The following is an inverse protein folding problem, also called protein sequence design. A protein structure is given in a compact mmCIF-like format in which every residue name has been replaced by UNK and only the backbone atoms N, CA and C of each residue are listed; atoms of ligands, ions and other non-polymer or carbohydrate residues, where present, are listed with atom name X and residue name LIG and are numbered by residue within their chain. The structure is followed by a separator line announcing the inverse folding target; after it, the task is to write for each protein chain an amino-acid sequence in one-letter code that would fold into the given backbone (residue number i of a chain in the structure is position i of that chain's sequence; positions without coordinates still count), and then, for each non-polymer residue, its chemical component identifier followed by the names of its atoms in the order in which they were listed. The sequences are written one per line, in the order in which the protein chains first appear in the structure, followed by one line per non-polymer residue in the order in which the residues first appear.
data_IF_774225185151
#
_entry.id   IF_774225185151
#
_cell.length_a   1.000
_cell.length_b   1.000
_cell.length_c   1.000
_cell.angle_alpha   90.00
_cell.angle_beta   90.00
_cell.angle_gamma   90.00
#
_symmetry.space_group_name_H-M   'P 1'
#
loop_
_entity.id
_entity.type
_entity.pdbx_description
1 polymer ?
#
# COMPACT_ATOMS: atom_id res chain seq x y z
N UNK A 1 -8.75 51.82 -30.61
CA UNK A 1 -7.93 51.35 -29.34
C UNK A 1 -8.69 50.46 -28.36
N UNK A 2 -9.66 49.50 -28.51
CA UNK A 2 -10.24 48.78 -27.59
C UNK A 2 -9.98 47.58 -27.69
N UNK A 3 -9.75 46.47 -29.38
CA UNK A 3 -9.84 45.52 -29.43
C UNK A 3 -8.51 44.25 -29.32
N UNK A 4 -7.60 44.58 -29.10
CA UNK A 4 -6.68 44.64 -28.42
C UNK A 4 -5.98 43.80 -27.19
N UNK A 5 -6.89 43.24 -25.87
CA UNK A 5 -6.91 42.95 -24.50
C UNK A 5 -7.57 41.49 -24.57
N UNK A 6 -8.25 41.24 -25.67
CA UNK A 6 -9.55 40.42 -25.14
C UNK A 6 -8.42 39.12 -25.70
N UNK A 7 -7.23 38.90 -26.31
CA UNK A 7 -6.99 37.76 -27.00
C UNK A 7 -5.79 37.03 -25.69
N UNK A 8 -5.13 37.75 -24.81
CA UNK A 8 -4.63 37.25 -23.89
C UNK A 8 -5.29 36.25 -22.23
N UNK A 9 -6.57 35.59 -22.26
CA UNK A 9 -6.92 35.51 -21.61
C UNK A 9 -7.35 33.53 -21.82
N UNK A 10 -7.32 33.36 -23.55
CA UNK A 10 -7.18 32.19 -23.58
C UNK A 10 -6.12 30.92 -23.42
N UNK A 11 -5.02 31.61 -23.06
CA UNK A 11 -3.83 30.87 -22.55
C UNK A 11 -3.22 30.12 -21.66
N UNK A 12 -4.67 30.11 -21.00
CA UNK A 12 -4.72 29.51 -19.38
C UNK A 12 -5.76 28.38 -19.44
N UNK A 13 -5.18 26.87 -19.89
CA UNK A 13 -5.89 25.44 -19.10
C UNK A 13 -4.04 24.86 -19.08
N UNK A 14 -3.01 25.85 -18.73
CA UNK A 14 -1.78 25.39 -17.92
C UNK A 14 -2.54 24.67 -16.41
N UNK A 15 -2.05 23.76 -16.48
CA UNK A 15 -2.48 22.86 -14.92
C UNK A 15 -3.73 21.63 -14.94
N UNK A 16 -3.88 21.09 -15.80
CA UNK A 16 -4.53 19.94 -16.08
C UNK A 16 -4.02 18.25 -15.66
N UNK A 17 -2.84 18.55 -16.48
CA UNK A 17 -2.01 17.34 -16.24
C UNK A 17 -0.57 17.70 -15.51
N UNK A 18 -0.91 17.51 -14.44
CA UNK A 18 0.36 17.45 -13.08
C UNK A 18 -0.52 15.38 -12.90
N UNK A 19 0.08 15.09 -14.10
CA UNK A 19 -0.06 13.29 -14.20
C UNK A 19 0.04 13.02 -12.18
N UNK A 20 -0.98 11.84 -12.26
CA UNK A 20 -1.59 11.49 -10.50
C UNK A 20 -0.06 10.50 -10.92
N UNK A 21 0.86 11.39 -9.83
CA UNK A 21 2.40 10.35 -9.50
C UNK A 21 1.85 10.04 -8.57
N UNK A 22 1.07 8.93 -7.78
CA UNK A 22 0.83 8.61 -6.46
C UNK A 22 1.45 6.85 -6.71
N UNK A 23 2.61 6.79 -6.19
CA UNK A 23 3.40 5.34 -6.43
C UNK A 23 3.13 4.94 -5.07
N UNK A 24 3.18 3.48 -4.95
CA UNK A 24 3.57 2.64 -3.48
C UNK A 24 4.98 3.13 -3.03
N UNK A 25 4.97 2.95 -1.86
CA UNK A 25 6.21 3.30 -1.14
C UNK A 25 7.19 2.69 -1.23
N UNK A 26 6.53 0.77 -1.35
CA UNK A 26 7.65 0.02 -1.32
C UNK A 26 7.84 -0.53 -2.69
N UNK A 27 9.27 -1.58 -2.57
CA UNK A 27 9.57 -2.24 -3.73
C UNK A 27 9.67 -3.45 -3.43
N UNK A 28 9.97 -4.27 -4.66
CA UNK A 28 10.18 -5.90 -4.35
C UNK A 28 10.92 -6.24 -3.18
N UNK A 29 10.99 -7.04 -2.51
CA UNK A 29 11.80 -7.08 -1.61
C UNK A 29 13.35 -8.34 -2.69
N UNK A 30 14.41 -8.16 -2.27
CA UNK A 30 15.42 -8.54 -3.29
C UNK A 30 15.98 -9.57 -2.62
N UNK A 31 14.92 -10.63 -2.86
CA UNK A 31 15.39 -12.05 -2.42
C UNK A 31 14.41 -13.09 -3.45
N UNK A 32 15.11 -14.70 -3.47
CA UNK A 32 13.93 -15.15 -3.77
C UNK A 32 12.90 -16.02 -2.78
N UNK A 33 11.53 -15.67 -3.02
CA UNK A 33 10.58 -15.94 -2.28
C UNK A 33 9.89 -16.75 -3.20
N UNK A 34 10.45 -17.68 -4.22
CA UNK A 34 9.18 -19.10 -4.93
C UNK A 34 9.34 -20.11 -4.13
N UNK A 35 10.02 -20.21 -2.76
CA UNK A 35 9.55 -21.39 -1.77
C UNK A 35 10.44 -20.77 -0.51
N UNK A 36 9.06 -20.48 0.56
CA UNK A 36 8.76 -20.31 1.50
C UNK A 36 8.54 -21.14 2.23
N UNK A 37 9.55 -21.10 3.50
CA UNK A 37 9.61 -22.46 4.72
C UNK A 37 9.55 -21.39 6.16
N UNK A 38 8.05 -21.73 6.39
CA UNK A 38 7.95 -21.58 7.87
C UNK A 38 8.06 -21.47 8.96
N UNK A 39 8.79 -20.22 9.83
CA UNK A 39 9.63 -20.30 10.74
C UNK A 39 8.93 -19.66 11.93
N UNK A 40 8.14 -20.45 12.63
CA UNK A 40 7.11 -19.40 14.37
C UNK A 40 8.51 -19.02 14.76
N UNK A 41 10.08 -19.26 14.99
CA UNK A 41 10.91 -18.09 15.98
C UNK A 41 10.91 -16.58 14.80
N UNK A 42 10.61 -16.66 14.13
CA UNK A 42 10.50 -15.36 13.43
C UNK A 42 9.82 -14.42 13.78
N UNK A 43 9.32 -13.38 14.87
CA UNK A 43 8.54 -13.02 15.28
C UNK A 43 7.05 -12.01 14.49
N UNK A 44 6.28 -12.39 14.58
CA UNK A 44 5.12 -11.37 13.64
C UNK A 44 5.13 -9.81 13.68
N UNK A 45 5.49 -8.85 12.96
CA UNK A 45 5.19 -7.45 12.86
C UNK A 45 4.05 -7.07 13.84
N UNK A 46 4.17 -6.22 14.43
CA UNK A 46 3.19 -5.63 15.66
C UNK A 46 2.05 -4.73 14.19
N UNK A 47 0.73 -4.70 14.14
CA UNK A 47 0.13 -3.75 13.95
C UNK A 47 -0.40 -2.45 14.47
N UNK A 48 0.56 -1.35 14.01
CA UNK A 48 0.15 0.08 14.95
C UNK A 48 -0.63 0.71 14.54
N UNK A 49 -1.27 0.81 13.50
CA UNK A 49 -2.48 1.23 12.96
C UNK A 49 -2.76 0.66 11.10
N UNK A 50 -3.71 0.96 10.57
CA UNK A 50 -4.59 0.07 9.56
C UNK A 50 -5.69 1.58 8.94
N UNK A 51 -5.49 1.54 7.90
CA UNK A 51 -6.66 2.60 7.16
C UNK A 51 -6.72 2.61 5.99
N UNK A 52 -7.74 2.86 5.49
CA UNK A 52 -8.70 2.97 4.37
C UNK A 52 -8.83 4.29 3.80
N UNK A 53 -8.33 4.16 2.72
CA UNK A 53 -9.31 5.66 1.98
C UNK A 53 -10.12 5.39 0.69
N UNK A 54 -11.12 6.05 0.11
CA UNK A 54 -11.86 5.45 -1.01
C UNK A 54 -11.18 6.66 -1.90
N UNK A 55 -11.86 6.29 -2.80
CA UNK A 55 -11.58 6.91 -3.95
C UNK A 55 -12.86 8.02 -4.02
N UNK A 56 -12.22 9.15 -4.21
CA UNK A 56 -13.94 10.44 -4.01
C UNK A 56 -14.60 10.48 -5.03
N UNK A 57 -14.07 9.71 -6.37
CA UNK A 57 -14.58 9.53 -7.47
C UNK A 57 -14.87 11.19 -7.89
N UNK A 58 -14.68 11.43 -9.56
CA UNK A 58 -14.80 12.63 -10.12
C UNK A 58 -14.35 12.58 -11.71
N UNK A 59 -14.18 13.82 -12.22
CA UNK A 59 -13.62 13.85 -13.71
C UNK A 59 -12.14 13.67 -13.56
N UNK A 60 -11.71 14.35 -12.83
CA UNK A 60 -10.09 13.98 -12.71
C UNK A 60 -9.11 12.44 -12.14
N UNK A 61 -8.41 12.22 -13.31
CA UNK A 61 -7.79 10.86 -13.07
C UNK A 61 -7.10 10.74 -11.36
N UNK A 62 -6.84 11.12 -10.87
CA UNK A 62 -7.16 11.20 -9.53
C UNK A 62 -7.99 10.88 -8.52
N UNK A 63 -8.74 11.30 -9.06
CA UNK A 63 -10.42 11.05 -8.13
C UNK A 63 -10.66 9.65 -7.81
N UNK A 64 -10.38 8.67 -8.65
CA UNK A 64 -10.89 7.05 -8.71
C UNK A 64 -9.54 6.28 -7.55
N UNK A 65 -8.31 7.47 -7.14
CA UNK A 65 -7.55 6.47 -6.69
C UNK A 65 -8.16 6.29 -4.99
N UNK A 66 -7.86 4.84 -4.25
CA UNK A 66 -8.26 4.59 -3.16
C UNK A 66 -6.59 4.13 -2.26
N UNK A 67 -6.81 4.06 -0.90
CA UNK A 67 -5.50 3.95 -0.51
C UNK A 67 -5.84 3.30 0.71
N UNK A 68 -4.70 2.01 0.50
CA UNK A 68 -4.45 1.55 2.11
C UNK A 68 -3.37 1.78 2.54
N UNK A 69 -3.25 2.18 4.06
CA UNK A 69 -1.79 2.68 4.49
C UNK A 69 -2.00 1.56 5.57
N UNK A 70 -0.86 0.66 5.82
CA UNK A 70 -0.64 -0.03 6.97
C UNK A 70 0.55 0.25 8.01
N UNK A 71 0.84 0.71 8.95
CA UNK A 71 1.77 1.14 10.10
C UNK A 71 1.97 -0.46 10.82
N UNK A 72 3.72 -0.81 10.41
CA UNK A 72 3.74 -1.89 11.17
C UNK A 72 5.12 -1.33 12.28
N UNK A 73 5.07 -1.79 13.26
CA UNK A 73 6.48 -1.65 14.53
C UNK A 73 7.09 -3.14 14.48
N UNK A 74 8.23 -3.45 13.95
CA UNK A 74 9.28 -4.62 14.10
C UNK A 74 9.47 -4.92 15.88
N UNK A 75 9.13 -5.86 16.85
CA UNK A 75 9.39 -6.62 18.01
C UNK A 75 10.96 -6.04 18.36
N UNK A 76 11.01 -6.19 19.90
CA UNK A 76 12.53 -5.91 20.07
C UNK A 76 12.93 -6.92 20.33
N UNK A 77 14.38 -7.45 20.27
CA UNK A 77 14.97 -8.64 20.47
C UNK A 77 14.92 -9.86 19.61
N UNK A 78 14.07 -9.53 18.03
CA UNK A 78 14.61 -10.18 16.50
C UNK A 78 15.89 -10.33 16.56
N UNK A 79 16.29 -11.65 15.53
CA UNK A 79 17.62 -11.73 15.30
C UNK A 79 17.81 -10.87 14.05
N UNK A 80 16.31 -10.37 13.64
CA UNK A 80 16.85 -9.16 12.09
C UNK A 80 16.08 -7.87 12.40
N UNK A 81 17.26 -6.92 11.81
CA UNK A 81 16.52 -5.44 11.82
C UNK A 81 15.38 -5.25 10.85
N UNK A 82 14.70 -4.62 10.77
CA UNK A 82 13.30 -4.15 9.54
C UNK A 82 14.14 -4.18 8.36
N UNK A 83 15.08 -3.14 8.39
CA UNK A 83 15.62 -3.28 6.93
C UNK A 83 16.15 -4.44 6.05
N UNK A 84 16.27 -5.44 7.18
CA UNK A 84 16.69 -7.00 6.63
C UNK A 84 15.42 -7.99 6.08
N UNK A 85 14.33 -7.50 6.24
CA UNK A 85 13.17 -8.21 5.80
C UNK A 85 12.06 -8.22 4.99
N UNK A 86 11.81 -8.67 4.52
CA UNK A 86 10.41 -8.33 3.55
C UNK A 86 8.91 -8.68 4.33
N UNK A 87 8.18 -8.25 3.64
CA UNK A 87 6.49 -8.35 3.96
C UNK A 87 5.55 -9.12 3.12
N UNK A 88 5.15 -10.28 3.54
CA UNK A 88 4.08 -10.61 2.51
C UNK A 88 2.43 -10.72 2.66
N UNK A 89 1.89 -9.88 2.12
CA UNK A 89 0.63 -9.83 2.66
C UNK A 89 -0.56 -10.44 2.01
N UNK A 90 -1.52 -11.09 2.55
CA UNK A 90 -2.61 -12.29 1.98
C UNK A 90 -3.93 -11.97 2.50
N UNK A 91 -5.01 -11.87 1.89
CA UNK A 91 -6.16 -11.78 2.07
C UNK A 91 -6.80 -13.12 3.07
N UNK A 92 -7.20 -12.81 3.76
CA UNK A 92 -7.54 -14.42 5.00
C UNK A 92 -8.90 -14.50 4.85
N UNK A 93 -9.47 -13.39 4.47
CA UNK A 93 -11.34 -13.27 4.42
C UNK A 93 -11.47 -11.99 3.97
N UNK A 94 -12.23 -12.12 2.88
CA UNK A 94 -13.12 -10.79 1.58
C UNK A 94 -12.74 -11.05 0.53
N UNK A 95 -13.09 -10.05 0.06
CA UNK A 95 -12.37 -10.11 -1.58
C UNK A 95 -11.70 -8.96 -2.00
N UNK A 96 -10.61 -9.00 -1.84
CA UNK A 96 -10.04 -7.21 -2.68
C UNK A 96 -10.18 -7.07 -3.94
N UNK A 97 -10.15 -5.71 -4.53
CA UNK A 97 -9.95 -5.50 -5.76
C UNK A 97 -9.02 -6.09 -6.39
N UNK A 98 -8.52 -6.65 -7.10
CA UNK A 98 -7.72 -6.76 -8.39
C UNK A 98 -6.74 -5.59 -7.92
N UNK A 99 -5.25 -6.32 -8.04
CA UNK A 99 -4.16 -5.41 -8.09
C UNK A 99 -4.01 -5.06 -6.45
N UNK A 100 -4.51 -4.92 -5.53
CA UNK A 100 -5.13 -4.06 -4.31
C UNK A 100 -3.40 -4.49 -3.49
N UNK A 101 -3.11 -5.34 -3.58
CA UNK A 101 -2.59 -6.31 -2.56
C UNK A 101 -1.61 -7.38 -4.34
N UNK A 102 -0.27 -7.37 -4.09
CA UNK A 102 0.66 -7.63 -5.49
C UNK A 102 1.21 -8.56 -5.28
N UNK A 103 0.72 -9.64 -4.61
CA UNK A 103 1.04 -10.97 -4.26
C UNK A 103 2.50 -11.37 -3.86
N UNK A 104 3.78 -10.67 -3.84
CA UNK A 104 4.95 -10.62 -3.87
C UNK A 104 5.08 -10.35 -2.51
N UNK A 105 6.84 -10.43 -2.01
CA UNK A 105 6.96 -9.64 -0.75
C UNK A 105 7.98 -8.40 -1.27
N UNK A 106 7.35 -7.57 -0.39
CA UNK A 106 7.47 -6.05 -0.50
C UNK A 106 8.96 -5.72 0.72
N UNK A 107 9.77 -4.84 -0.03
CA UNK A 107 10.90 -4.47 0.89
C UNK A 107 10.15 -3.14 1.19
N UNK A 108 10.00 -2.41 2.67
CA UNK A 108 9.54 -1.29 2.98
C UNK A 108 10.81 -0.20 3.55
N UNK A 109 10.18 1.25 3.15
CA UNK A 109 11.07 2.25 4.14
C UNK A 109 10.79 2.24 5.24
N UNK A 110 12.16 1.71 5.78
CA UNK A 110 12.16 2.11 7.40
C UNK A 110 12.88 3.13 8.10
N UNK A 111 11.76 3.57 9.15
CA UNK A 111 12.27 4.59 10.62
C UNK A 111 12.24 4.09 11.61
N UNK A 112 14.13 3.75 11.73
CA UNK A 112 13.70 2.58 12.81
C UNK A 112 13.09 1.43 12.92
N UNK A 113 12.28 1.33 14.32
CA UNK A 113 11.55 0.19 14.49
C UNK A 113 10.26 0.42 13.78
N UNK A 114 9.70 1.26 12.90
CA UNK A 114 8.45 1.33 12.24
C UNK A 114 9.04 1.45 10.50
N UNK A 115 7.47 0.77 9.84
CA UNK A 115 7.54 0.71 8.55
C UNK A 115 6.26 1.08 8.00
N UNK A 116 6.04 2.19 7.55
CA UNK A 116 4.58 2.65 6.53
C UNK A 116 5.08 2.06 5.45
N UNK A 117 3.66 1.20 5.24
CA UNK A 117 2.88 0.20 3.63
C UNK A 117 2.16 1.04 3.51
N UNK A 118 1.92 1.74 2.18
CA UNK A 118 0.97 2.44 1.44
C UNK A 118 0.56 1.41 -0.22
N UNK A 119 -0.31 0.95 -0.30
CA UNK A 119 -0.90 0.09 -0.95
C UNK A 119 -1.81 1.63 -1.66
N UNK A 120 -1.86 1.27 -3.61
CA UNK A 120 -2.69 1.94 -3.93
C UNK A 120 -3.57 1.15 -4.84
N UNK A 121 -5.02 1.72 -5.04
CA UNK A 121 -5.90 0.81 -5.94
C UNK A 121 -6.87 1.91 -6.83
N UNK A 122 -7.25 1.00 -8.20
CA UNK A 122 -7.78 2.15 -8.68
C UNK A 122 -9.84 1.07 -7.76
N UNK A 123 -10.05 2.65 -7.30
CA UNK A 123 -11.35 1.84 -6.75
C UNK A 123 -12.41 2.20 -7.80
N UNK A 124 -13.73 2.42 -7.14
CA UNK A 124 -14.94 2.36 -8.06
C UNK A 124 -15.47 3.82 -8.26
N UNK A 125 -16.43 4.10 -8.62
CA UNK A 125 -16.98 5.24 -8.23
C UNK A 125 -18.12 5.28 -7.40
N UNK A 126 -17.88 6.20 -6.60
CA UNK A 126 -18.57 6.16 -5.13
C UNK A 126 -19.89 5.73 -4.91
N UNK A 127 -20.88 5.23 -5.83
CA UNK A 127 -21.99 4.97 -6.06
C UNK A 127 -22.01 3.28 -6.26
N UNK A 128 -20.76 2.70 -7.01
CA UNK A 128 -20.55 1.49 -7.13
C UNK A 128 -19.65 0.76 -5.99
N UNK A 129 -18.95 1.73 -5.03
CA UNK A 129 -18.18 1.13 -4.06
C UNK A 129 -18.93 0.36 -3.60
N UNK A 130 -18.22 -1.10 -3.34
CA UNK A 130 -18.54 -2.18 -2.78
C UNK A 130 -17.71 -1.78 -0.74
N UNK A 131 -18.60 -2.70 0.17
CA UNK A 131 -17.25 -2.63 1.28
C UNK A 131 -16.42 -3.32 1.27
N UNK A 132 -15.30 -2.70 1.63
CA UNK A 132 -14.06 -3.53 1.87
C UNK A 132 -13.46 -4.28 3.02
N UNK A 133 -14.49 -5.20 3.42
CA UNK A 133 -14.39 -6.00 5.12
C UNK A 133 -13.55 -6.99 4.64
N UNK A 134 -12.71 -6.64 4.74
CA UNK A 134 -11.29 -7.63 4.30
C UNK A 134 -10.79 -8.08 6.33
N UNK A 135 -10.18 -9.41 6.29
CA UNK A 135 -9.40 -9.86 7.12
C UNK A 135 -7.87 -10.60 6.59
N UNK A 136 -6.99 -9.37 6.67
CA UNK A 136 -5.66 -9.58 6.16
C UNK A 136 -4.67 -10.00 7.56
N UNK A 137 -3.30 -10.94 6.85
CA UNK A 137 -2.41 -11.10 7.14
C UNK A 137 -1.35 -10.49 6.53
N UNK A 138 -0.24 -10.36 7.63
CA UNK A 138 1.01 -9.79 7.19
C UNK A 138 2.13 -10.87 8.04
N UNK A 139 3.17 -10.96 6.94
CA UNK A 139 4.46 -12.19 7.64
C UNK A 139 5.55 -11.66 7.12
N UNK A 140 6.58 -11.62 8.31
CA UNK A 140 8.04 -11.20 7.40
C UNK A 140 8.45 -12.34 7.26
N UNK A 141 9.39 -11.82 6.21
CA UNK A 141 10.06 -12.85 5.04
C UNK A 141 11.52 -12.60 5.33
N UNK A 142 12.96 -13.85 5.52
CA UNK A 142 14.10 -13.34 5.49
C UNK A 142 14.53 -13.89 4.18
N UNK A 143 15.85 -12.87 4.13
CA UNK A 143 16.48 -13.21 2.84
C UNK A 143 16.78 -14.58 2.62
N UNK A 144 16.73 -15.82 3.35
CA UNK A 144 16.85 -16.95 3.28
C UNK A 144 15.64 -17.91 3.59
N UNK A 145 14.56 -17.21 2.85
CA UNK A 145 13.24 -17.99 2.75
C UNK A 145 12.95 -18.41 3.93
N UNK A 146 12.95 -17.84 5.30
CA UNK A 146 12.00 -18.19 6.26
C UNK A 146 10.89 -17.27 6.08
N UNK A 147 9.95 -17.31 6.36
CA UNK A 147 8.81 -16.81 7.03
C UNK A 147 8.22 -17.16 8.53
N UNK A 148 8.26 -16.20 8.89
CA UNK A 148 7.98 -15.90 10.25
C UNK A 148 6.13 -15.82 10.61
N UNK A 149 6.20 -15.84 12.07
CA UNK A 149 4.69 -15.80 12.61
C UNK A 149 3.46 -14.79 11.78
N UNK A 150 2.28 -15.14 11.53
CA UNK A 150 1.59 -14.09 11.11
C UNK A 150 0.67 -13.20 12.04
N UNK A 151 0.92 -11.92 11.82
CA UNK A 151 -0.09 -10.56 12.57
C UNK A 151 -1.31 -10.71 11.65
N UNK A 152 -2.28 -10.42 12.27
CA UNK A 152 -3.69 -10.55 11.17
C UNK A 152 -4.19 -8.95 11.56
N UNK A 153 -5.10 -8.64 10.70
CA UNK A 153 -5.91 -7.28 10.63
C UNK A 153 -6.84 -7.24 10.17
N UNK A 154 -7.93 -6.51 10.39
CA UNK A 154 -9.02 -6.40 9.83
C UNK A 154 -8.99 -4.13 8.85
N UNK A 155 -9.35 -4.79 7.77
CA UNK A 155 -9.60 -3.27 6.68
C UNK A 155 -11.02 -2.76 6.47
N UNK A 156 -11.58 -2.04 6.87
CA UNK A 156 -12.78 -0.99 6.13
C UNK A 156 -14.24 -1.66 6.51
N UNK A 157 -13.92 -1.76 8.57
CA UNK A 157 -14.89 -1.38 9.24
C UNK A 157 -15.14 -0.28 9.87
#
# INVERSE_FOLDING_TARGET
MKLRYLMLLCALPAQAAAACMFTSNMAPFPADTSALVDNARIPAPEIASSSLVRGAGGGATCDALGFVSVQLRWPRGSDYSLDQIGFEYRVVVGEAPEGLFPGTVLASPVSGRRAEHQFIFQDLPPAQQRPLDLVLEVRAVTPDRQRGAPARFVLGR
#
